data_IF_584555045286
#
_entry.id   IF_584555045286
#
_cell.length_a   1.000
_cell.length_b   1.000
_cell.length_c   1.000
_cell.angle_alpha   90.00
_cell.angle_beta   90.00
_cell.angle_gamma   90.00
#
_symmetry.space_group_name_H-M   'P 1'
#
loop_
_entity.id
_entity.type
_entity.pdbx_description
1 polymer ?
#
# COMPACT_ATOMS: atom_id res chain seq x y z
N UNK A 1 8.05 -32.49 18.12
CA UNK A 1 8.03 -31.07 18.77
C UNK A 1 7.46 -30.00 17.58
N UNK A 2 7.90 -30.02 16.19
CA UNK A 2 7.00 -28.90 15.66
C UNK A 2 5.23 -28.91 15.58
N UNK A 3 5.21 -30.28 15.90
CA UNK A 3 3.67 -29.54 16.21
C UNK A 3 2.91 -28.96 18.00
N UNK A 4 3.74 -29.65 18.42
CA UNK A 4 3.09 -28.81 19.58
C UNK A 4 3.54 -26.90 19.88
N UNK A 5 4.54 -26.77 19.20
CA UNK A 5 4.38 -25.41 18.79
C UNK A 5 3.71 -24.83 18.20
N UNK A 6 3.37 -25.33 17.11
CA UNK A 6 1.76 -24.60 16.20
C UNK A 6 0.76 -24.68 17.00
N UNK A 7 0.60 -25.57 17.82
CA UNK A 7 -0.60 -25.79 18.17
C UNK A 7 -0.83 -24.61 19.49
N UNK A 8 0.22 -24.38 20.61
CA UNK A 8 0.36 -23.41 21.02
C UNK A 8 0.66 -22.21 20.69
N UNK A 9 1.25 -21.54 19.50
CA UNK A 9 1.02 -20.26 18.70
C UNK A 9 -0.43 -20.12 18.50
N UNK A 10 -0.71 -21.16 17.70
CA UNK A 10 -2.61 -21.38 17.81
C UNK A 10 -3.27 -20.73 18.58
N UNK A 11 -3.05 -21.72 19.60
CA UNK A 11 -3.63 -21.24 21.48
C UNK A 11 -3.53 -19.47 21.83
N UNK A 12 -2.09 -19.24 21.25
CA UNK A 12 -1.79 -17.88 22.08
C UNK A 12 -2.89 -16.76 21.27
N UNK A 13 -2.51 -16.74 19.85
CA UNK A 13 -2.99 -16.40 18.42
C UNK A 13 -4.88 -16.04 18.90
N UNK A 14 -5.42 -17.34 18.93
CA UNK A 14 -6.80 -17.53 19.85
C UNK A 14 -6.96 -16.79 20.62
N UNK A 15 -6.31 -16.70 22.00
CA UNK A 15 -6.23 -15.80 23.24
C UNK A 15 -6.54 -14.40 23.40
N UNK A 16 -5.65 -13.81 22.61
CA UNK A 16 -5.04 -12.45 22.19
C UNK A 16 -6.10 -12.12 21.24
N UNK A 17 -6.59 -13.23 20.09
CA UNK A 17 -7.99 -12.37 19.16
C UNK A 17 -9.21 -12.98 19.97
N UNK A 18 -9.40 -13.36 21.19
CA UNK A 18 -10.81 -13.29 21.58
C UNK A 18 -10.56 -12.22 22.93
N UNK A 19 -9.43 -11.69 23.29
CA UNK A 19 -9.43 -10.66 24.02
C UNK A 19 -9.21 -8.99 23.37
N UNK A 20 -8.68 -8.91 21.73
CA UNK A 20 -9.09 -7.68 20.84
C UNK A 20 -10.77 -7.74 20.35
N UNK A 21 -11.44 -8.85 20.64
CA UNK A 21 -12.78 -8.95 20.52
C UNK A 21 -13.93 -8.18 21.52
N UNK A 22 -13.53 -8.42 22.17
CA UNK A 22 -13.89 -8.11 23.55
C UNK A 22 -14.13 -6.33 23.45
N UNK A 23 -12.60 -5.65 22.99
CA UNK A 23 -12.59 -4.40 22.59
C UNK A 23 -13.17 -3.97 21.81
N UNK A 24 -12.48 -4.35 20.43
CA UNK A 24 -13.39 -4.26 18.86
C UNK A 24 -14.34 -4.44 18.34
N UNK A 25 -15.17 -5.43 18.93
CA UNK A 25 -16.86 -6.23 18.36
C UNK A 25 -16.57 -7.00 16.51
N UNK A 26 -16.24 -7.65 16.47
CA UNK A 26 -16.67 -8.93 15.22
C UNK A 26 -15.80 -9.35 14.16
N UNK A 27 -14.39 -9.94 14.86
CA UNK A 27 -13.55 -10.57 13.80
C UNK A 27 -12.89 -11.76 14.49
N UNK A 28 -13.67 -12.28 15.59
CA UNK A 28 -12.34 -13.80 16.04
C UNK A 28 -13.53 -14.91 15.38
N UNK A 29 -14.06 -14.70 14.52
CA UNK A 29 -15.13 -15.93 13.80
C UNK A 29 -13.88 -16.49 12.88
N UNK A 30 -12.99 -15.72 11.90
CA UNK A 30 -12.30 -15.71 10.96
C UNK A 30 -11.61 -16.42 10.94
N UNK A 31 -10.31 -16.42 12.23
CA UNK A 31 -9.28 -16.85 13.05
C UNK A 31 -9.48 -18.38 12.94
N UNK A 32 -10.59 -18.92 13.67
CA UNK A 32 -11.13 -19.74 14.13
C UNK A 32 -11.13 -20.70 12.58
N UNK A 33 -11.63 -20.54 11.15
CA UNK A 33 -11.64 -21.01 10.30
C UNK A 33 -10.09 -21.52 9.86
N UNK A 34 -9.46 -20.79 9.78
CA UNK A 34 -7.99 -20.94 9.31
C UNK A 34 -7.00 -21.48 10.16
N UNK A 35 -7.48 -21.64 11.63
CA UNK A 35 -6.76 -22.87 12.20
C UNK A 35 -7.43 -24.11 11.80
N UNK A 36 -8.61 -23.85 11.57
CA UNK A 36 -9.28 -25.64 11.30
C UNK A 36 -8.72 -26.21 9.78
N UNK A 37 -8.68 -25.25 8.90
CA UNK A 37 -8.24 -25.37 7.55
C UNK A 37 -6.37 -25.93 7.43
N UNK A 38 -5.80 -25.78 8.56
CA UNK A 38 -4.46 -26.30 8.23
C UNK A 38 -4.60 -27.48 9.61
N UNK A 39 -5.29 -27.83 10.52
CA UNK A 39 -5.05 -29.43 10.86
C UNK A 39 -6.08 -30.46 10.52
N UNK A 40 -5.05 -31.38 9.67
CA UNK A 40 -5.39 -32.47 8.90
C UNK A 40 -6.16 -32.96 10.05
N UNK A 41 -7.20 -32.91 10.45
CA UNK A 41 -8.27 -33.89 11.64
C UNK A 41 -9.65 -33.84 10.87
N UNK A 42 -10.24 -35.23 10.80
CA UNK A 42 -11.14 -35.76 10.57
C UNK A 42 -12.31 -34.97 11.09
N UNK A 43 -13.02 -33.55 10.58
CA UNK A 43 -13.70 -33.30 11.52
C UNK A 43 -15.06 -33.70 10.84
N UNK A 44 -16.04 -34.26 11.23
CA UNK A 44 -17.40 -35.44 10.84
C UNK A 44 -18.49 -33.87 9.92
N UNK A 45 -18.98 -34.20 8.57
CA UNK A 45 -19.39 -33.30 7.78
C UNK A 45 -20.44 -32.77 8.03
N UNK A 46 -21.22 -32.70 9.06
CA UNK A 46 -22.42 -32.52 10.04
C UNK A 46 -22.26 -31.33 10.44
N UNK A 47 -21.96 -30.69 11.32
CA UNK A 47 -21.07 -29.51 12.36
C UNK A 47 -21.47 -28.22 11.73
N UNK A 48 -20.88 -28.03 9.88
CA UNK A 48 -20.67 -26.70 8.85
C UNK A 48 -21.61 -26.69 8.48
N UNK A 49 -23.04 -27.01 8.89
CA UNK A 49 -24.25 -26.61 7.62
C UNK A 49 -25.42 -26.04 8.77
N UNK A 50 -24.77 -25.98 10.43
CA UNK A 50 -25.32 -25.20 11.65
C UNK A 50 -25.37 -23.95 11.29
N UNK A 51 -23.37 -23.94 11.56
CA UNK A 51 -22.75 -22.55 11.78
C UNK A 51 -22.78 -22.16 10.78
N UNK A 52 -23.16 -22.22 9.18
CA UNK A 52 -23.13 -21.69 8.48
C UNK A 52 -24.59 -20.76 7.77
N UNK A 53 -25.75 -21.21 8.62
CA UNK A 53 -26.84 -21.15 8.90
C UNK A 53 -27.09 -19.95 10.00
N UNK A 54 -26.31 -19.97 10.99
CA UNK A 54 -26.03 -18.99 11.75
C UNK A 54 -25.94 -17.25 11.67
N UNK A 55 -24.94 -17.57 10.72
CA UNK A 55 -23.67 -16.50 10.09
C UNK A 55 -24.73 -15.65 9.13
N UNK A 56 -25.41 -16.45 7.89
CA UNK A 56 -26.43 -15.73 6.98
C UNK A 56 -27.36 -14.87 7.51
N UNK A 57 -27.65 -15.75 8.80
CA UNK A 57 -29.29 -14.91 9.52
C UNK A 57 -28.92 -13.35 10.23
N UNK A 58 -27.76 -13.33 10.50
CA UNK A 58 -26.77 -12.20 10.77
C UNK A 58 -26.29 -11.01 10.12
N UNK A 59 -26.38 -11.77 8.90
CA UNK A 59 -25.50 -10.59 7.68
C UNK A 59 -26.68 -10.19 6.88
N UNK A 60 -28.23 -10.38 7.17
CA UNK A 60 -28.81 -9.42 6.56
C UNK A 60 -29.86 -8.43 6.99
N UNK A 61 -29.50 -8.26 8.74
CA UNK A 61 -29.62 -7.87 9.62
C UNK A 61 -28.98 -6.28 10.03
N UNK A 62 -27.91 -5.96 9.03
CA UNK A 62 -26.98 -4.44 9.23
C UNK A 62 -26.51 -3.98 7.77
N UNK A 63 -27.38 -4.44 6.74
CA UNK A 63 -27.31 -3.93 5.42
C UNK A 63 -28.04 -2.64 5.14
N UNK A 64 -28.60 -2.08 6.10
CA UNK A 64 -29.47 -0.82 6.12
C UNK A 64 -28.71 0.77 6.38
N UNK A 65 -26.95 0.70 6.75
CA UNK A 65 -26.43 1.70 7.27
C UNK A 65 -25.12 2.05 6.98
N UNK A 66 -25.00 2.26 5.63
CA UNK A 66 -22.97 2.31 4.98
C UNK A 66 -23.04 2.39 3.87
N UNK A 67 -23.71 3.20 3.27
CA UNK A 67 -23.79 3.83 1.50
C UNK A 67 -22.55 5.16 1.53
N UNK A 68 -22.09 5.53 2.22
CA UNK A 68 -21.53 6.96 1.72
C UNK A 68 -19.66 6.80 1.69
N UNK A 69 -19.41 7.11 0.95
CA UNK A 69 -17.53 7.50 0.76
C UNK A 69 -16.34 6.57 0.35
N UNK A 70 -15.78 6.71 -1.16
CA UNK A 70 -14.79 7.77 -0.75
C UNK A 70 -14.07 7.70 -2.19
N UNK A 71 -14.08 8.48 -3.01
CA UNK A 71 -12.91 8.49 -3.72
C UNK A 71 -12.10 9.54 -3.67
N UNK A 72 -10.86 8.95 -3.29
CA UNK A 72 -9.29 9.67 -2.93
C UNK A 72 -8.47 9.67 -4.05
N UNK A 73 -8.55 10.53 -4.94
CA UNK A 73 -7.50 10.26 -5.72
C UNK A 73 -5.70 10.39 -5.34
N UNK A 74 -5.16 9.10 -5.06
CA UNK A 74 -3.74 9.65 -4.28
C UNK A 74 -2.86 9.84 -5.23
N UNK A 75 -2.23 11.24 -5.34
CA UNK A 75 -1.08 11.58 -6.45
C UNK A 75 0.31 10.71 -5.76
N UNK A 76 0.50 9.71 -6.58
CA UNK A 76 1.51 9.13 -6.13
C UNK A 76 2.90 9.97 -6.12
N UNK A 77 2.99 10.15 -4.73
CA UNK A 77 4.93 11.27 -4.97
C UNK A 77 5.69 10.30 -4.60
N UNK A 78 6.07 10.10 -6.72
CA UNK A 78 7.43 9.70 -6.91
C UNK A 78 8.52 10.80 -5.60
N UNK A 79 9.67 9.93 -5.06
CA UNK A 79 10.76 10.78 -4.64
C UNK A 79 11.34 11.33 -5.06
N UNK A 80 10.84 12.18 -6.38
CA UNK A 80 11.38 12.85 -7.00
C UNK A 80 11.40 14.31 -6.68
N UNK A 81 11.74 14.67 -5.37
CA UNK A 81 11.82 15.91 -5.04
C UNK A 81 12.91 16.83 -4.88
N UNK A 82 13.78 16.28 -5.99
CA UNK A 82 15.29 17.09 -5.84
C UNK A 82 15.64 17.54 -7.15
N UNK A 83 15.97 18.95 -8.07
CA UNK A 83 16.67 19.51 -8.75
C UNK A 83 17.92 18.22 -9.22
N UNK A 84 18.75 17.68 -8.85
CA UNK A 84 19.73 16.94 -8.67
C UNK A 84 19.37 15.15 -8.99
N UNK A 85 20.21 14.95 -9.78
CA UNK A 85 20.77 13.47 -10.47
C UNK A 85 20.95 12.74 -9.35
N UNK A 86 20.68 11.06 -9.61
CA UNK A 86 21.27 10.02 -8.21
C UNK A 86 22.40 9.97 -7.99
N UNK A 87 23.22 10.41 -9.49
CA UNK A 87 25.25 10.59 -9.86
C UNK A 87 25.16 12.13 -9.09
N UNK A 88 24.31 12.66 -8.40
CA UNK A 88 25.17 14.30 -8.01
C UNK A 88 25.14 13.84 -6.23
N UNK A 89 24.04 13.46 -5.97
CA UNK A 89 23.84 13.23 -4.69
C UNK A 89 24.15 11.34 -4.02
N UNK A 90 24.29 10.52 -4.65
CA UNK A 90 24.68 9.07 -4.22
C UNK A 90 23.49 8.36 -3.99
N UNK A 91 23.22 7.36 -4.09
CA UNK A 91 22.49 6.44 -3.51
C UNK A 91 22.35 6.16 -1.87
N UNK A 92 21.02 6.35 -1.32
CA UNK A 92 21.17 6.44 -0.04
C UNK A 92 21.09 4.97 0.75
N UNK A 93 21.25 3.94 -0.02
CA UNK A 93 21.79 2.62 0.37
C UNK A 93 23.40 2.58 0.47
N UNK A 94 24.07 3.69 -0.08
CA UNK A 94 25.74 3.77 -0.49
C UNK A 94 26.10 4.36 0.81
N UNK A 95 25.53 5.01 1.79
CA UNK A 95 25.61 5.10 2.78
C UNK A 95 25.68 4.18 4.05
N UNK A 96 24.93 3.47 3.95
CA UNK A 96 24.56 2.06 4.45
C UNK A 96 25.76 0.64 4.61
N UNK A 97 26.38 0.22 5.73
CA UNK A 97 27.62 -0.90 5.77
C UNK A 97 26.93 -1.71 4.78
N UNK A 98 28.06 -2.65 4.30
CA UNK A 98 28.02 -3.70 3.49
C UNK A 98 27.06 -5.12 4.63
N UNK A 99 25.73 -5.35 3.58
CA UNK A 99 24.60 -6.59 4.08
C UNK A 99 25.77 -7.75 4.32
N UNK A 100 26.94 -7.73 3.32
CA UNK A 100 27.40 -9.23 2.95
C UNK A 100 29.11 -8.89 2.95
N UNK A 101 29.75 -9.73 2.94
CA UNK A 101 31.15 -9.90 2.99
C UNK A 101 31.33 -9.30 1.66
N UNK A 102 32.69 -7.73 1.87
CA UNK A 102 32.67 -7.08 0.38
C UNK A 102 33.35 -8.01 -0.93
N UNK A 103 33.07 -8.02 -2.24
CA UNK A 103 33.65 -8.99 -3.07
C UNK A 103 35.22 -8.64 -3.30
N UNK A 104 35.53 -7.18 -2.82
CA UNK A 104 37.36 -7.25 -2.75
C UNK A 104 38.22 -7.57 -1.75
N UNK A 105 37.28 -8.56 -0.41
CA UNK A 105 38.22 -9.43 0.13
C UNK A 105 38.19 -8.21 1.59
N UNK A 106 37.50 -7.09 1.53
CA UNK A 106 38.06 -6.23 2.73
C UNK A 106 36.97 -6.58 4.25
N UNK A 107 37.35 -6.07 4.91
CA UNK A 107 36.53 -6.42 6.75
C UNK A 107 35.08 -5.53 6.46
N UNK A 108 33.63 -5.96 6.40
CA UNK A 108 32.58 -5.75 6.50
C UNK A 108 32.48 -4.15 7.15
N UNK A 109 32.33 -3.46 6.92
CA UNK A 109 31.90 -1.92 7.71
C UNK A 109 31.40 -2.49 9.33
N UNK A 110 31.21 -2.15 10.11
CA UNK A 110 30.57 -2.16 11.59
C UNK A 110 28.97 -1.92 10.77
N UNK A 111 27.64 -2.19 11.47
CA UNK A 111 26.72 -1.58 11.28
C UNK A 111 26.78 -0.44 11.84
N UNK A 112 25.40 0.30 11.89
CA UNK A 112 25.40 1.67 12.58
C UNK A 112 24.36 1.69 13.44
N UNK A 113 24.95 3.11 14.96
CA UNK A 113 24.02 2.93 15.81
C UNK A 113 22.42 3.34 15.50
N UNK A 114 21.13 3.40 15.95
CA UNK A 114 20.50 3.90 15.96
C UNK A 114 20.56 5.60 15.47
N UNK A 115 21.12 6.24 16.08
CA UNK A 115 21.57 7.53 16.10
C UNK A 115 22.57 8.12 14.69
N UNK A 116 23.03 7.08 14.74
CA UNK A 116 24.10 7.31 13.46
C UNK A 116 23.09 7.07 11.90
N UNK A 117 22.19 6.34 12.09
CA UNK A 117 21.39 6.03 11.09
C UNK A 117 20.60 6.86 10.55
N UNK A 118 19.78 7.64 12.12
CA UNK A 118 19.25 8.31 11.56
C UNK A 118 19.47 10.04 11.06
N UNK A 119 20.81 10.17 11.46
CA UNK A 119 21.48 11.05 11.21
C UNK A 119 21.76 11.27 9.83
N UNK A 120 22.50 9.89 9.20
CA UNK A 120 22.66 9.92 7.73
C UNK A 120 21.65 9.87 7.09
N UNK A 121 20.21 9.73 7.51
CA UNK A 121 19.08 9.68 6.89
C UNK A 121 18.59 11.20 6.74
N UNK A 122 18.83 11.97 7.54
CA UNK A 122 18.32 13.32 7.65
C UNK A 122 19.47 13.93 6.96
N UNK A 123 20.71 14.10 7.08
CA UNK A 123 21.76 14.32 5.89
C UNK A 123 21.19 14.06 4.67
N UNK A 124 20.87 13.41 4.51
CA UNK A 124 20.52 12.42 2.59
C UNK A 124 19.24 13.56 2.26
N UNK A 125 18.17 13.56 3.17
CA UNK A 125 17.16 14.30 3.17
C UNK A 125 17.26 15.48 2.91
N UNK A 126 18.04 16.52 3.98
CA UNK A 126 18.89 17.31 3.41
C UNK A 126 19.24 18.19 2.42
N UNK A 127 20.29 17.10 1.75
CA UNK A 127 21.18 17.29 0.87
C UNK A 127 20.25 17.49 -0.68
N UNK A 128 18.88 16.39 -0.40
CA UNK A 128 18.03 16.79 -1.89
C UNK A 128 16.92 17.88 -1.87
N UNK A 129 17.08 19.36 -0.81
CA UNK A 129 16.43 19.73 -0.30
C UNK A 129 15.33 19.49 -0.16
N UNK A 130 15.22 18.25 0.70
CA UNK A 130 13.45 17.21 1.09
C UNK A 130 13.47 18.17 2.68
N UNK A 131 12.75 19.24 2.84
CA UNK A 131 12.29 19.41 4.03
C UNK A 131 11.08 18.65 4.56
N UNK A 132 11.04 18.18 6.05
CA UNK A 132 10.69 17.16 6.24
C UNK A 132 9.42 18.16 6.94
N UNK A 133 8.57 16.83 7.27
CA UNK A 133 7.42 17.88 7.70
C UNK A 133 7.37 17.24 9.49
N UNK A 134 6.77 18.21 10.46
CA UNK A 134 7.05 17.81 11.70
C UNK A 134 6.25 16.21 11.89
N UNK A 135 5.36 15.94 11.56
CA UNK A 135 4.69 14.85 11.64
C UNK A 135 5.65 13.91 11.27
N UNK A 136 6.13 13.71 10.23
CA UNK A 136 7.21 12.86 9.35
C UNK A 136 8.57 12.68 10.39
N UNK A 137 8.96 14.27 11.10
CA UNK A 137 10.30 14.09 12.16
C UNK A 137 9.80 13.72 13.66
N UNK A 138 8.66 13.78 13.60
CA UNK A 138 8.28 12.80 14.96
C UNK A 138 7.88 11.29 14.76
N UNK A 139 7.66 10.82 13.68
CA UNK A 139 7.47 9.35 12.96
C UNK A 139 8.81 8.86 13.27
N UNK A 140 9.75 9.66 12.86
CA UNK A 140 11.11 9.22 12.56
C UNK A 140 12.01 9.19 13.73
N UNK A 141 11.75 9.83 14.83
CA UNK A 141 12.61 9.92 15.91
C UNK A 141 12.10 9.11 16.46
N UNK A 142 10.57 8.66 17.02
CA UNK A 142 10.06 6.98 17.40
C UNK A 142 10.80 6.43 17.00
N UNK A 143 10.70 5.83 15.43
CA UNK A 143 11.06 4.84 14.95
C UNK A 143 12.63 4.36 14.94
N UNK A 144 13.11 6.07 15.24
CA UNK A 144 14.51 5.75 15.45
C UNK A 144 15.09 5.31 17.23
N UNK A 145 14.06 5.55 18.05
CA UNK A 145 14.19 5.11 19.19
C UNK A 145 13.66 3.55 19.65
N UNK A 146 13.63 2.84 18.54
CA UNK A 146 12.99 1.43 18.58
C UNK A 146 10.89 1.31 19.00
N UNK A 147 10.70 2.59 18.89
CA UNK A 147 9.41 2.44 19.13
C UNK A 147 8.13 2.09 17.86
N UNK A 148 6.92 1.67 18.15
CA UNK A 148 6.52 1.22 16.91
C UNK A 148 5.73 2.52 16.43
N UNK A 149 4.78 2.88 15.65
CA UNK A 149 4.46 3.98 14.84
C UNK A 149 3.18 3.52 14.17
N UNK A 150 1.84 3.98 14.53
CA UNK A 150 1.38 4.21 13.63
C UNK A 150 0.59 5.43 12.88
N UNK A 151 1.06 5.41 11.66
CA UNK A 151 0.91 6.71 10.97
C UNK A 151 -0.35 6.86 10.39
N UNK A 152 -1.18 7.44 10.93
CA UNK A 152 -2.69 7.92 10.74
C UNK A 152 -3.13 8.90 9.74
N UNK A 153 -2.09 9.69 9.08
CA UNK A 153 -1.74 10.69 8.15
C UNK A 153 -2.46 10.60 6.83
N UNK A 154 -3.17 12.20 6.09
CA UNK A 154 -3.30 12.32 4.67
C UNK A 154 -3.29 11.29 3.89
N UNK A 155 -3.67 10.78 2.80
CA UNK A 155 -2.92 10.90 1.42
C UNK A 155 -1.96 11.87 1.01
N UNK A 156 -0.74 11.84 0.57
CA UNK A 156 -0.39 13.07 -0.22
C UNK A 156 0.57 13.91 1.37
N UNK A 157 0.80 13.02 2.74
CA UNK A 157 1.50 13.64 3.51
C UNK A 157 3.01 12.82 3.24
N UNK A 158 3.35 12.46 2.95
CA UNK A 158 4.29 11.67 2.77
C UNK A 158 4.71 10.39 3.39
N UNK A 159 3.95 9.26 3.72
CA UNK A 159 4.06 8.47 4.48
C UNK A 159 5.33 7.63 3.97
N UNK A 160 5.18 7.89 2.91
CA UNK A 160 6.33 6.77 1.80
C UNK A 160 7.44 7.11 2.36
N UNK A 161 7.84 8.32 2.91
CA UNK A 161 8.70 8.83 2.70
C UNK A 161 9.60 8.11 4.45
N UNK A 162 8.81 8.47 5.34
CA UNK A 162 8.86 7.82 6.60
C UNK A 162 9.40 6.18 6.81
N UNK A 163 8.50 5.48 5.54
CA UNK A 163 8.76 4.12 5.63
C UNK A 163 10.15 4.15 4.88
N UNK A 164 10.37 4.46 4.08
CA UNK A 164 11.89 4.63 3.50
C UNK A 164 12.86 4.81 4.48
N UNK A 165 12.46 5.82 5.19
CA UNK A 165 13.74 5.83 6.69
C UNK A 165 13.67 4.99 7.52
N UNK A 166 12.42 4.31 8.06
CA UNK A 166 12.79 3.19 8.71
C UNK A 166 13.40 1.96 7.93
N UNK A 167 13.03 1.79 7.06
CA UNK A 167 13.14 0.82 6.34
C UNK A 167 15.37 1.31 6.09
N UNK A 168 15.57 2.48 5.66
CA UNK A 168 17.05 2.52 5.91
C UNK A 168 17.92 2.06 7.20
N UNK A 169 17.09 2.75 8.26
CA UNK A 169 17.75 3.04 9.52
C UNK A 169 17.69 1.20 10.13
N UNK A 170 17.07 0.07 9.75
CA UNK A 170 16.58 -0.69 9.77
C UNK A 170 17.75 -1.65 9.38
N UNK A 171 17.79 -1.35 7.94
CA UNK A 171 19.08 -2.37 7.07
C UNK A 171 20.72 -1.62 7.40
N UNK A 172 20.68 -0.39 7.67
CA UNK A 172 21.58 0.38 7.78
C UNK A 172 22.53 -0.49 9.42
N UNK A 173 21.32 -0.82 10.57
CA UNK A 173 21.74 -1.18 11.75
C UNK A 173 21.68 -3.13 11.27
N UNK A 174 21.75 -3.67 10.28
CA UNK A 174 21.95 -4.85 9.97
C UNK A 174 20.38 -5.66 10.19
N UNK A 175 19.32 -5.12 10.25
CA UNK A 175 17.75 -5.94 10.59
C UNK A 175 17.31 -6.10 8.99
N UNK A 176 16.87 -6.66 8.77
CA UNK A 176 15.84 -7.51 7.59
C UNK A 176 14.67 -6.93 7.73
N UNK A 177 14.59 -6.29 6.97
CA UNK A 177 13.10 -5.32 6.85
C UNK A 177 12.21 -5.34 5.82
N UNK A 178 10.65 -5.28 6.14
CA UNK A 178 9.64 -5.38 5.26
C UNK A 178 8.94 -4.74 4.86
N UNK A 179 8.54 -4.14 3.54
CA UNK A 179 7.57 -3.20 3.18
C UNK A 179 6.32 -4.47 2.44
N UNK A 180 5.14 -4.05 2.98
CA UNK A 180 3.91 -4.94 2.60
C UNK A 180 3.09 -4.06 2.65
N UNK A 181 1.89 -4.57 1.20
CA UNK A 181 0.98 -4.06 0.35
C UNK A 181 0.15 -4.79 0.13
N UNK A 182 -0.94 -3.95 0.15
CA UNK A 182 -2.49 -5.15 -0.28
C UNK A 182 -2.35 -5.98 -1.85
N UNK A 183 -2.16 -5.66 -2.41
CA UNK A 183 -1.86 -5.80 -4.16
C UNK A 183 -0.19 -5.88 -4.80
N UNK A 184 -0.75 -6.78 -5.74
CA UNK A 184 0.37 -6.71 -6.31
C UNK A 184 1.01 -5.85 -6.99
N UNK A 185 0.33 -4.85 -7.64
CA UNK A 185 0.60 -3.48 -8.50
C UNK A 185 1.72 -2.65 -7.18
N UNK A 186 0.89 -2.56 -6.00
CA UNK A 186 1.41 -1.70 -5.45
C UNK A 186 2.81 -2.23 -4.63
N UNK A 187 3.03 -3.41 -4.66
CA UNK A 187 4.35 -4.04 -3.90
C UNK A 187 5.26 -3.49 -5.29
N UNK A 188 4.92 -3.91 -6.60
CA UNK A 188 5.96 -3.24 -7.56
C UNK A 188 6.47 -2.25 -7.67
N UNK A 189 5.57 -1.38 -7.60
CA UNK A 189 5.60 0.28 -7.71
C UNK A 189 6.72 0.34 -6.68
N UNK A 190 6.60 0.32 -5.47
CA UNK A 190 7.38 0.30 -4.47
C UNK A 190 8.68 -0.40 -4.39
N UNK A 191 9.17 -1.37 -4.93
CA UNK A 191 10.14 -1.98 -5.18
C UNK A 191 11.02 -1.12 -6.10
N UNK A 192 10.35 -1.14 -7.01
CA UNK A 192 11.50 0.04 -7.99
C UNK A 192 11.31 1.08 -7.21
N UNK A 193 10.50 2.03 -6.73
CA UNK A 193 10.73 3.33 -5.67
C UNK A 193 12.31 2.87 -5.13
N UNK A 194 11.87 2.03 -4.19
CA UNK A 194 13.03 1.64 -3.22
C UNK A 194 14.64 1.12 -3.77
N UNK A 195 14.45 0.26 -4.99
CA UNK A 195 15.57 0.05 -5.81
C UNK A 195 16.30 1.41 -6.42
N UNK A 196 15.41 2.11 -6.37
CA UNK A 196 16.12 3.77 -7.18
C UNK A 196 16.71 4.33 -6.26
N UNK A 197 16.15 4.05 -4.45
CA UNK A 197 16.95 5.13 -3.78
C UNK A 197 17.89 3.92 -2.86
N UNK A 198 17.48 2.97 -2.30
CA UNK A 198 18.43 2.09 -1.67
C UNK A 198 19.40 1.40 -2.74
N UNK A 199 19.14 1.32 -3.76
CA UNK A 199 20.13 0.41 -4.88
C UNK A 199 19.64 -0.97 -5.07
N UNK A 200 19.53 -1.90 -6.11
CA UNK A 200 19.19 -2.77 -6.74
C UNK A 200 19.63 -3.80 -5.36
N UNK A 201 21.21 -3.99 -5.44
CA UNK A 201 21.38 -5.46 -4.29
C UNK A 201 21.08 -4.81 -2.73
N UNK A 202 20.39 -3.84 -2.75
CA UNK A 202 19.63 -3.83 -1.13
C UNK A 202 18.41 -4.54 -1.07
N UNK A 203 17.65 -4.47 -2.13
CA UNK A 203 15.62 -4.65 -2.65
C UNK A 203 15.47 -6.02 -2.80
N UNK A 204 14.81 -6.45 -2.54
CA UNK A 204 13.96 -7.74 -2.93
C UNK A 204 12.72 -7.59 -2.97
N UNK A 205 11.98 -8.49 -4.25
CA UNK A 205 10.45 -8.41 -3.96
C UNK A 205 9.98 -10.42 -3.72
N UNK A 206 8.85 -10.15 -3.13
CA UNK A 206 8.45 -11.68 -3.11
C UNK A 206 6.70 -11.80 -3.20
N UNK A 207 6.47 -12.08 -4.42
CA UNK A 207 5.07 -12.16 -4.28
C UNK A 207 4.34 -13.45 -4.86
N UNK A 208 3.22 -14.08 -5.16
CA UNK A 208 2.53 -14.98 -5.00
C UNK A 208 3.21 -15.83 -6.75
N UNK A 209 3.63 -14.81 -7.51
CA UNK A 209 4.20 -15.39 -8.48
C UNK A 209 5.92 -15.03 -9.11
N UNK A 210 6.30 -14.29 -8.50
CA UNK A 210 7.41 -13.56 -8.44
C UNK A 210 8.07 -13.43 -7.60
N UNK A 211 9.91 -13.72 -7.78
CA UNK A 211 10.66 -13.81 -6.63
C UNK A 211 12.09 -13.48 -7.25
N UNK A 212 12.53 -11.95 -6.39
CA UNK A 212 13.33 -11.47 -7.37
C UNK A 212 14.44 -11.33 -5.86
N UNK A 213 15.57 -11.20 -5.72
CA UNK A 213 16.49 -11.04 -4.85
C UNK A 213 16.03 -11.22 -2.76
N UNK A 214 15.60 -12.21 -3.48
CA UNK A 214 14.89 -12.63 -2.14
C UNK A 214 15.68 -12.92 -0.61
N UNK A 215 17.10 -12.77 -0.30
CA UNK A 215 17.98 -12.29 0.56
C UNK A 215 18.40 -11.54 0.68
N UNK A 216 17.58 -9.73 -0.42
CA UNK A 216 18.25 -8.47 0.34
C UNK A 216 17.54 -8.23 1.69
N UNK A 217 18.47 -7.31 2.09
CA UNK A 217 17.89 -6.85 3.87
C UNK A 217 16.59 -5.89 3.50
N UNK A 218 15.98 -5.34 2.56
CA UNK A 218 14.64 -5.11 2.34
C UNK A 218 13.50 -5.53 1.43
N UNK A 219 12.77 -6.43 1.74
CA UNK A 219 12.06 -6.76 0.84
C UNK A 219 10.50 -6.16 0.84
N UNK A 220 10.29 -6.48 -0.60
CA UNK A 220 8.66 -6.06 -0.95
C UNK A 220 7.94 -7.06 -1.06
N UNK A 221 6.97 -7.33 -0.31
CA UNK A 221 5.98 -8.14 -0.53
C UNK A 221 4.52 -8.41 -0.27
N UNK A 222 3.91 -8.92 -0.56
CA UNK A 222 1.81 -8.84 -0.16
C UNK A 222 1.71 -9.40 1.28
N UNK A 223 0.97 -8.50 2.07
CA UNK A 223 0.57 -8.83 3.38
C UNK A 223 0.67 -10.33 3.95
N UNK A 224 0.32 -10.91 2.90
CA UNK A 224 0.06 -12.55 2.88
C UNK A 224 1.17 -13.63 2.96
N UNK A 225 1.99 -13.12 2.18
CA UNK A 225 3.77 -13.19 2.14
C UNK A 225 4.03 -13.36 3.52
N UNK A 226 4.35 -12.00 4.12
CA UNK A 226 4.98 -11.83 5.61
C UNK A 226 3.74 -13.22 6.29
N UNK A 227 2.77 -12.80 6.54
CA UNK A 227 1.80 -13.80 7.31
C UNK A 227 1.96 -15.00 7.27
N UNK A 228 1.88 -15.71 6.16
CA UNK A 228 2.65 -17.43 5.98
C UNK A 228 3.90 -17.43 6.63
N UNK A 229 5.07 -16.44 6.35
CA UNK A 229 6.02 -16.68 6.97
C UNK A 229 6.34 -16.48 8.51
N UNK A 230 5.50 -15.39 8.96
CA UNK A 230 5.31 -14.96 10.32
C UNK A 230 4.66 -16.34 11.21
N UNK A 231 3.46 -17.06 10.56
CA UNK A 231 3.09 -18.66 10.88
C UNK A 231 4.38 -19.32 10.99
N UNK A 232 4.58 -19.69 9.84
CA UNK A 232 5.84 -20.74 9.61
C UNK A 232 7.19 -20.64 10.77
N UNK A 233 7.64 -19.40 11.18
CA UNK A 233 8.87 -19.28 11.93
C UNK A 233 8.24 -18.48 13.09
N UNK A 234 7.58 -18.03 13.44
CA UNK A 234 7.42 -17.66 14.89
C UNK A 234 8.08 -16.76 15.33
N UNK A 235 8.75 -16.60 16.65
CA UNK A 235 9.79 -15.85 17.41
C UNK A 235 10.77 -16.03 16.56
N UNK A 236 10.97 -17.14 15.40
CA UNK A 236 12.31 -17.17 15.55
C UNK A 236 12.62 -16.61 13.31
N UNK A 237 11.39 -16.00 13.58
CA UNK A 237 11.49 -15.49 11.93
C UNK A 237 12.55 -13.95 12.04
N UNK A 238 13.32 -14.18 10.68
CA UNK A 238 14.19 -12.93 10.75
C UNK A 238 13.72 -11.85 10.18
N UNK A 239 13.23 -11.42 11.10
CA UNK A 239 12.16 -10.14 10.68
C UNK A 239 12.43 -8.77 11.66
N UNK A 240 13.08 -7.70 11.33
CA UNK A 240 13.55 -6.69 12.06
C UNK A 240 12.91 -5.77 12.53
N UNK A 241 12.31 -5.13 11.35
CA UNK A 241 11.56 -4.15 11.14
C UNK A 241 9.76 -4.67 10.18
N UNK A 242 8.76 -3.88 10.01
CA UNK A 242 8.20 -4.25 8.82
C UNK A 242 7.00 -2.37 9.17
N UNK A 243 7.38 -2.34 7.75
CA UNK A 243 6.57 -0.72 7.36
C UNK A 243 4.85 -1.76 6.82
N UNK A 244 4.12 -1.90 7.18
CA UNK A 244 2.74 -1.94 6.94
C UNK A 244 2.00 -0.99 6.21
N UNK A 245 1.80 -0.88 5.01
CA UNK A 245 0.84 -0.21 4.31
C UNK A 245 -0.56 -0.61 3.65
N UNK A 246 -1.33 0.50 3.93
CA UNK A 246 -2.99 0.31 3.88
C UNK A 246 -3.46 -0.77 4.83
N UNK A 247 -2.80 0.09 5.85
CA UNK A 247 -3.33 -0.88 7.41
C UNK A 247 -4.72 -0.57 7.62
N UNK A 248 -5.62 -0.07 7.35
CA UNK A 248 -7.14 -0.03 7.11
C UNK A 248 -7.79 -1.61 6.90
N UNK A 249 -7.06 -2.44 5.74
CA UNK A 249 -7.30 -3.69 5.16
C UNK A 249 -7.24 -4.62 6.77
N UNK A 250 -6.31 -4.19 8.06
CA UNK A 250 -6.46 -5.27 9.13
C UNK A 250 -7.64 -5.73 9.11
N UNK A 251 -8.75 -4.31 9.27
CA UNK A 251 -10.17 -4.55 9.62
C UNK A 251 -11.32 -5.49 8.11
N UNK A 252 -10.37 -5.54 7.30
CA UNK A 252 -10.88 -6.59 6.35
C UNK A 252 -11.43 -8.03 7.18
N UNK A 253 -12.83 -8.33 6.38
CA UNK A 253 -13.38 -9.89 6.81
C UNK A 253 -12.76 -10.69 6.04
N UNK A 254 -11.91 -11.07 4.80
CA UNK A 254 -11.50 -12.24 4.14
C UNK A 254 -10.04 -11.85 4.17
N UNK A 255 -9.30 -10.89 4.17
CA UNK A 255 -8.17 -10.77 4.50
C UNK A 255 -7.77 -9.98 5.34
N UNK A 256 -8.22 -9.66 6.40
CA UNK A 256 -7.18 -9.01 7.56
C UNK A 256 -6.49 -9.70 8.50
N UNK A 257 -6.56 -11.12 8.40
CA UNK A 257 -5.92 -11.77 8.92
C UNK A 257 -4.17 -11.10 8.64
N UNK A 258 -4.34 -11.24 7.13
CA UNK A 258 -2.35 -10.77 6.88
C UNK A 258 -2.01 -9.96 7.55
N UNK A 259 -2.71 -8.96 7.90
CA UNK A 259 -2.66 -7.62 8.97
C UNK A 259 -1.94 -8.16 10.01
N UNK A 260 -3.07 -9.25 10.68
CA UNK A 260 -2.98 -9.17 12.05
C UNK A 260 -1.84 -10.61 12.49
N UNK A 261 -1.58 -11.24 11.76
CA UNK A 261 -0.95 -12.38 12.03
C UNK A 261 0.61 -12.38 12.70
N UNK A 262 1.29 -11.00 11.55
CA UNK A 262 2.81 -10.56 11.99
C UNK A 262 2.61 -10.05 12.96
N UNK A 263 1.29 -9.03 13.69
CA UNK A 263 1.69 -8.28 14.95
C UNK A 263 1.56 -9.20 16.11
N UNK A 264 0.72 -10.37 15.76
CA UNK A 264 0.62 -11.25 17.07
C UNK A 264 2.03 -12.13 17.41
N UNK A 265 2.78 -12.35 16.15
CA UNK A 265 3.63 -13.56 16.41
C UNK A 265 5.07 -13.01 16.15
N UNK A 266 5.34 -11.93 15.84
CA UNK A 266 6.92 -12.15 15.88
C UNK A 266 6.78 -10.47 16.85
N UNK A 267 7.55 -10.97 18.26
CA UNK A 267 7.62 -10.17 19.63
C UNK A 267 8.89 -9.07 19.20
N UNK A 268 9.66 -9.53 18.54
CA UNK A 268 11.10 -8.97 18.54
C UNK A 268 10.83 -8.26 17.12
N UNK A 269 9.77 -7.74 16.41
CA UNK A 269 10.02 -6.94 15.16
C UNK A 269 9.60 -5.19 15.99
N UNK A 270 9.83 -4.62 15.10
CA UNK A 270 9.88 -3.28 15.23
C UNK A 270 8.25 -2.70 14.02
N UNK A 271 7.43 -2.36 14.15
CA UNK A 271 5.98 -2.12 13.51
C UNK A 271 5.85 -0.36 13.10
N UNK A 272 5.74 -0.08 11.87
CA UNK A 272 5.32 1.14 11.31
C UNK A 272 3.76 0.88 10.50
N UNK A 273 2.68 0.77 10.63
CA UNK A 273 1.42 0.87 10.71
C UNK A 273 0.91 2.61 9.58
N UNK A 274 0.72 2.26 8.57
CA UNK A 274 0.29 3.25 7.66
C UNK A 274 -1.01 3.16 7.17
N UNK A 275 -1.49 4.41 7.14
CA UNK A 275 -2.91 4.24 6.52
C UNK A 275 -3.70 5.99 6.17
N UNK A 276 -4.40 6.26 5.75
CA UNK A 276 -4.87 7.26 5.60
C UNK A 276 -6.45 7.39 5.69
N UNK A 277 -6.75 6.12 6.31
CA UNK A 277 -8.34 5.97 6.89
C UNK A 277 -8.20 5.47 7.82
N UNK A 278 -7.65 5.56 8.97
CA UNK A 278 -7.90 4.63 10.41
C UNK A 278 -8.91 5.49 11.06
N UNK A 279 -9.90 4.66 11.96
CA UNK A 279 -10.32 4.88 13.19
C UNK A 279 -10.14 5.09 14.25
N UNK A 280 -10.28 4.55 15.35
CA UNK A 280 -9.73 4.71 16.64
C UNK A 280 -8.82 2.68 16.54
N UNK A 281 -7.30 3.43 16.56
CA UNK A 281 -6.53 2.38 16.59
C UNK A 281 -5.68 2.26 17.83
N UNK A 282 -6.31 3.01 19.45
CA UNK A 282 -5.69 2.78 20.67
C UNK A 282 -6.02 1.36 21.16
N UNK A 283 -6.44 0.37 20.76
CA UNK A 283 -6.62 -0.88 21.23
C UNK A 283 -5.21 -1.97 20.34
N UNK A 284 -5.48 -1.68 19.54
CA UNK A 284 -3.97 -1.85 18.45
C UNK A 284 -2.58 -1.75 19.19
N UNK A 285 -2.52 -0.13 19.25
CA UNK A 285 -1.74 0.27 19.65
C UNK A 285 -1.09 -0.26 21.09
N UNK A 286 -1.99 -0.58 21.98
CA UNK A 286 -2.18 -1.15 23.37
C UNK A 286 -1.82 -2.60 23.50
N UNK A 287 -2.15 -3.25 22.39
CA UNK A 287 -1.79 -4.70 22.12
C UNK A 287 -0.59 -4.93 21.78
N UNK A 288 -0.34 -4.13 20.64
CA UNK A 288 1.60 -4.42 20.31
C UNK A 288 2.01 -3.81 21.36
N UNK A 289 2.11 -3.04 22.17
CA UNK A 289 3.02 -2.64 23.35
C UNK A 289 2.88 -3.26 24.37
N UNK A 290 1.98 -4.72 24.73
CA UNK A 290 1.95 -5.55 25.32
C UNK A 290 2.40 -7.14 25.16
N UNK A 291 2.52 -6.86 23.84
CA UNK A 291 3.39 -8.39 22.95
C UNK A 291 4.90 -8.19 22.57
N UNK A 292 5.12 -6.68 22.38
CA UNK A 292 6.17 -6.55 22.02
C UNK A 292 7.32 -6.19 23.54
N UNK A 293 6.83 -5.16 24.26
CA UNK A 293 7.27 -4.34 25.10
C UNK A 293 8.16 -3.04 24.63
N UNK A 294 7.84 -2.67 23.52
CA UNK A 294 8.22 -1.14 22.87
C UNK A 294 6.77 -0.24 22.81
N UNK A 295 7.20 0.84 23.13
CA UNK A 295 5.99 2.07 23.02
C UNK A 295 5.60 2.18 21.81
N UNK A 296 4.00 2.35 21.14
CA UNK A 296 3.53 2.74 20.28
C UNK A 296 2.99 3.80 20.19
N UNK A 297 3.67 4.86 19.28
CA UNK A 297 3.15 6.51 18.96
C UNK A 297 2.18 6.38 17.81
N UNK A 298 1.19 7.05 18.35
CA UNK A 298 0.09 7.58 17.17
C UNK A 298 0.04 9.29 16.53
N UNK A 299 1.16 8.70 15.49
CA UNK A 299 1.14 10.23 14.14
C UNK A 299 0.35 10.11 13.52
N UNK A 300 -1.15 11.06 14.30
CA UNK A 300 -2.92 11.02 13.06
C UNK A 300 -2.57 12.64 12.62
N UNK A 301 -2.06 13.31 13.53
CA UNK A 301 -2.31 14.97 13.09
C UNK A 301 -1.43 15.80 12.47
N UNK A 302 -1.67 15.75 11.00
CA UNK A 302 -1.20 16.26 10.12
C UNK A 302 -1.98 17.27 9.12
N UNK A 303 -1.60 18.17 8.35
CA UNK A 303 -2.21 19.11 7.91
C UNK A 303 -2.25 17.93 6.08
N UNK A 304 -4.10 18.18 5.56
CA UNK A 304 -3.90 17.75 4.37
C UNK A 304 -3.35 18.68 3.56
N UNK A 305 -1.97 18.04 2.78
CA UNK A 305 -1.50 18.78 1.93
C UNK A 305 -2.56 19.35 0.39
N UNK A 306 -3.30 18.58 0.08
CA UNK A 306 -4.31 18.97 -1.33
C UNK A 306 -6.25 18.70 -0.24
N UNK A 307 -6.52 20.19 -0.38
CA UNK A 307 -7.72 19.90 0.48
C UNK A 307 -8.83 19.31 -0.34
N UNK A 308 -9.79 18.75 0.52
CA UNK A 308 -11.06 17.87 -0.01
C UNK A 308 -12.00 18.73 0.52
N UNK A 309 -12.84 18.99 -0.74
CA UNK A 309 -14.62 19.25 -1.05
C UNK A 309 -15.29 18.16 -1.22
N UNK A 310 -16.45 17.83 -0.87
CA UNK A 310 -17.67 17.15 -1.35
C UNK A 310 -18.96 17.63 -1.51
N UNK A 311 -19.02 17.39 -2.89
CA UNK A 311 -20.87 17.64 -3.39
C UNK A 311 -21.72 16.69 -3.68
N UNK A 312 -22.60 17.03 -3.16
CA UNK A 312 -23.49 16.08 -3.85
C UNK A 312 -24.34 16.19 -5.10
N UNK A 313 -24.70 15.88 -6.31
CA UNK A 313 -24.92 16.33 -7.38
C UNK A 313 -26.43 15.45 -8.15
N UNK A 314 -27.30 15.99 -8.31
CA UNK A 314 -28.65 15.21 -8.52
C UNK A 314 -28.82 15.24 -10.13
N UNK A 315 -27.51 16.16 -10.91
CA UNK A 315 -27.86 16.22 -12.35
C UNK A 315 -27.56 15.18 -13.19
N UNK A 316 -27.33 14.75 -14.56
CA UNK A 316 -26.97 13.69 -14.87
C UNK A 316 -25.47 13.78 -15.25
N UNK A 317 -25.02 12.71 -15.42
CA UNK A 317 -23.05 12.28 -14.87
C UNK A 317 -22.77 13.23 -16.30
N UNK A 318 -23.16 13.50 -18.16
CA UNK A 318 -22.82 14.50 -18.83
C UNK A 318 -22.88 15.86 -18.02
N UNK A 319 -24.20 16.07 -17.46
CA UNK A 319 -24.27 17.93 -17.07
C UNK A 319 -23.42 17.80 -16.06
N UNK A 320 -22.79 16.96 -15.34
CA UNK A 320 -21.44 17.10 -14.35
C UNK A 320 -20.69 17.90 -14.77
N UNK A 321 -19.85 16.85 -15.27
CA UNK A 321 -18.85 16.79 -16.38
C UNK A 321 -18.82 18.13 -17.04
N UNK A 322 -20.25 18.12 -18.11
CA UNK A 322 -19.67 19.67 -18.71
C UNK A 322 -19.42 20.63 -17.57
N UNK A 323 -20.34 20.79 -16.58
CA UNK A 323 -20.31 21.92 -15.72
C UNK A 323 -18.65 21.86 -14.73
N UNK A 324 -17.87 20.95 -15.05
CA UNK A 324 -16.46 20.66 -14.32
C UNK A 324 -15.87 21.27 -14.79
N UNK A 325 -15.97 20.64 -16.55
CA UNK A 325 -15.26 21.40 -17.40
C UNK A 325 -15.18 22.50 -17.65
N UNK A 326 -16.27 23.37 -17.56
CA UNK A 326 -16.85 24.86 -17.57
C UNK A 326 -16.17 25.44 -16.45
N UNK A 327 -15.89 25.06 -15.22
CA UNK A 327 -15.20 25.02 -13.68
C UNK A 327 -13.69 25.36 -14.30
N UNK A 328 -12.99 24.79 -15.16
CA UNK A 328 -11.78 24.36 -14.95
C UNK A 328 -11.19 22.96 -13.83
N UNK A 329 -12.01 22.29 -13.27
CA UNK A 329 -12.07 21.12 -12.29
C UNK A 329 -11.47 19.85 -12.63
N UNK A 330 -11.11 20.17 -14.06
CA UNK A 330 -9.87 18.79 -15.06
C UNK A 330 -8.61 18.48 -14.15
N UNK A 331 -8.46 17.37 -14.31
CA UNK A 331 -8.91 16.13 -14.88
C UNK A 331 -9.97 15.42 -13.99
N UNK A 332 -10.80 14.87 -14.39
CA UNK A 332 -12.28 14.31 -13.76
C UNK A 332 -11.44 12.58 -13.92
N UNK A 333 -12.10 11.87 -12.66
CA UNK A 333 -11.80 10.68 -12.60
C UNK A 333 -13.12 10.07 -12.26
N UNK A 334 -13.84 9.28 -13.48
CA UNK A 334 -15.36 8.57 -13.17
C UNK A 334 -14.68 7.24 -12.63
N UNK A 335 -15.28 7.19 -11.12
CA UNK A 335 -15.04 5.55 -11.07
C UNK A 335 -16.74 4.83 -11.04
N UNK A 336 -16.44 3.69 -11.72
CA UNK A 336 -17.55 2.78 -11.76
C UNK A 336 -17.24 1.35 -10.84
N UNK A 337 -18.45 0.72 -11.05
CA UNK A 337 -18.29 -0.76 -10.45
C UNK A 337 -18.39 -2.21 -11.72
N UNK A 338 -17.89 -1.37 -12.71
CA UNK A 338 -17.84 -2.47 -13.47
C UNK A 338 -17.19 -1.97 -14.81
N UNK A 339 -16.38 -2.77 -15.28
CA UNK A 339 -15.56 -2.65 -16.97
C UNK A 339 -16.17 -2.39 -18.13
N UNK A 340 -17.66 -2.81 -18.11
CA UNK A 340 -19.01 -2.48 -19.00
C UNK A 340 -18.88 -1.14 -18.75
N UNK A 341 -19.28 -0.92 -17.32
CA UNK A 341 -20.10 1.04 -17.33
C UNK A 341 -19.21 1.92 -17.35
N UNK A 342 -17.68 1.65 -17.22
CA UNK A 342 -16.73 2.53 -17.44
C UNK A 342 -16.60 3.01 -18.96
N UNK A 343 -16.78 1.80 -19.48
CA UNK A 343 -16.64 1.38 -21.63
C UNK A 343 -17.74 2.40 -21.75
N UNK A 344 -18.89 2.19 -21.50
CA UNK A 344 -20.20 2.55 -21.70
C UNK A 344 -20.03 4.32 -21.98
N UNK A 345 -20.03 4.75 -20.39
CA UNK A 345 -19.09 5.76 -20.06
C UNK A 345 -18.79 6.59 -20.87
N UNK A 346 -17.56 6.51 -21.25
CA UNK A 346 -16.36 7.08 -21.52
C UNK A 346 -16.97 7.07 -22.93
N UNK A 347 -17.88 6.02 -23.93
CA UNK A 347 -18.32 6.72 -25.52
C UNK A 347 -19.61 7.41 -25.32
N UNK A 348 -19.75 7.21 -24.26
CA UNK A 348 -21.07 8.50 -24.45
C UNK A 348 -20.15 10.12 -24.02
N UNK A 349 -19.32 9.81 -23.18
CA UNK A 349 -18.69 11.25 -23.01
C UNK A 349 -17.69 12.18 -24.43
N UNK A 350 -17.07 10.66 -25.14
CA UNK A 350 -16.60 11.04 -26.45
C UNK A 350 -17.14 12.02 -27.02
N UNK A 351 -18.51 11.78 -27.51
CA UNK A 351 -19.63 12.73 -28.45
C UNK A 351 -19.43 14.09 -27.77
N UNK A 352 -19.46 14.38 -26.86
CA UNK A 352 -19.02 16.23 -26.14
C UNK A 352 -18.26 16.70 -26.38
N UNK A 353 -16.95 16.29 -27.38
CA UNK A 353 -15.88 17.56 -27.41
C UNK A 353 -15.10 17.60 -26.37
N UNK A 354 -14.63 16.99 -25.92
CA UNK A 354 -13.85 17.18 -24.24
C UNK A 354 -12.67 17.84 -24.51
N UNK A 355 -11.76 17.36 -25.01
CA UNK A 355 -10.40 17.64 -25.56
C UNK A 355 -10.69 19.29 -26.53
N UNK A 356 -9.79 19.83 -25.86
CA UNK A 356 -9.01 20.89 -26.99
C UNK A 356 -8.42 20.37 -28.26
N UNK A 357 -8.29 21.31 -29.42
CA UNK A 357 -7.50 20.63 -30.24
C UNK A 357 -6.01 20.62 -30.31
N UNK A 358 -5.50 21.18 -29.67
CA UNK A 358 -4.51 21.21 -29.08
C UNK A 358 -3.88 19.81 -28.20
N UNK A 359 -4.83 19.75 -27.22
CA UNK A 359 -4.71 18.50 -25.97
C UNK A 359 -4.95 17.59 -27.50
N UNK A 360 -5.45 16.89 -28.57
CA UNK A 360 -6.17 16.07 -28.97
C UNK A 360 -4.44 15.98 -30.09
N UNK A 361 -4.01 16.80 -30.23
CA UNK A 361 -2.80 16.41 -31.08
C UNK A 361 -1.84 16.84 -30.36
N UNK A 362 -1.57 16.86 -29.07
CA UNK A 362 -0.77 15.87 -28.17
C UNK A 362 -0.64 14.51 -27.61
N UNK A 363 -1.39 14.39 -27.33
CA UNK A 363 -2.40 12.91 -27.00
C UNK A 363 -1.74 11.93 -28.25
N UNK A 364 -1.89 12.22 -29.61
CA UNK A 364 -1.67 11.60 -31.00
C UNK A 364 -0.27 11.48 -30.72
N UNK A 365 0.28 12.34 -30.58
CA UNK A 365 1.81 12.78 -30.35
C UNK A 365 1.99 11.64 -29.40
N UNK A 366 2.10 11.62 -28.13
CA UNK A 366 2.54 10.78 -27.10
C UNK A 366 2.24 9.47 -27.51
N UNK A 367 0.68 8.99 -27.96
CA UNK A 367 0.60 8.02 -28.50
C UNK A 367 0.99 7.08 -29.49
N UNK A 368 2.14 7.82 -30.28
CA UNK A 368 2.92 7.28 -31.31
C UNK A 368 3.77 6.31 -30.63
N UNK A 369 3.80 5.13 -31.47
CA UNK A 369 4.60 3.97 -31.20
C UNK A 369 3.31 2.75 -30.62
N UNK A 370 2.47 3.05 -30.31
CA UNK A 370 1.19 2.06 -29.31
C UNK A 370 0.75 1.62 -30.16
N UNK A 371 1.06 0.22 -30.34
CA UNK A 371 0.41 -0.78 -31.11
C UNK A 371 -1.43 -0.79 -30.99
N UNK A 372 -2.93 -0.21 -31.61
CA UNK A 372 -4.00 -0.51 -31.34
C UNK A 372 -4.22 -1.73 -32.31
N UNK A 373 -3.66 -3.20 -32.15
CA UNK A 373 -4.27 -3.99 -32.80
C UNK A 373 -5.29 -4.72 -32.16
N UNK A 374 -5.47 -4.75 -30.91
CA UNK A 374 -7.11 -5.76 -30.50
C UNK A 374 -8.09 -4.69 -30.52
N UNK A 375 -9.64 -5.40 -30.90
CA UNK A 375 -10.59 -5.02 -31.03
C UNK A 375 -11.12 -3.82 -29.96
N UNK A 376 -10.59 -4.12 -28.53
CA UNK A 376 -10.55 -3.14 -27.34
C UNK A 376 -9.37 -1.87 -27.59
N UNK A 377 -8.56 -2.19 -28.79
CA UNK A 377 -7.29 -1.01 -28.44
C UNK A 377 -7.81 0.37 -29.37
N UNK A 378 -8.93 -0.60 -30.81
CA UNK A 378 -9.39 0.45 -31.60
C UNK A 378 -10.25 1.46 -30.76
N UNK A 379 -10.90 0.87 -29.43
CA UNK A 379 -12.26 1.88 -29.36
C UNK A 379 -11.29 2.35 -28.26
N UNK A 380 -9.98 2.52 -27.67
CA UNK A 380 -9.69 3.03 -26.86
C UNK A 380 -8.64 4.34 -27.49
N UNK A 381 -8.05 3.88 -28.70
CA UNK A 381 -7.96 4.36 -29.62
C UNK A 381 -8.66 5.52 -30.03
N UNK A 382 -10.04 5.76 -30.01
CA UNK A 382 -10.78 6.73 -30.79
C UNK A 382 -10.85 7.85 -29.26
N UNK A 383 -11.19 6.91 -28.27
CA UNK A 383 -11.68 7.43 -26.97
C UNK A 383 -10.48 8.40 -26.76
N UNK A 384 -9.54 8.28 -26.76
CA UNK A 384 -7.93 9.13 -26.37
C UNK A 384 -7.80 10.42 -27.55
N UNK A 385 -8.88 9.91 -28.36
CA UNK A 385 -8.49 11.22 -29.94
C UNK A 385 -9.62 12.13 -29.43
N UNK A 386 -10.31 11.69 -28.57
CA UNK A 386 -11.89 13.03 -28.15
C UNK A 386 -11.55 13.02 -26.44
N UNK A 387 -10.14 12.57 -25.68
CA UNK A 387 -9.70 13.57 -24.97
C UNK A 387 -10.24 12.32 -23.63
N UNK A 388 -10.79 11.35 -23.58
CA UNK A 388 -11.96 10.51 -22.58
C UNK A 388 -10.47 8.90 -22.84
N UNK A 389 -9.81 9.18 -21.09
CA UNK A 389 -9.16 8.06 -21.10
C UNK A 389 -10.03 6.90 -20.66
N UNK A 390 -9.76 5.63 -20.51
CA UNK A 390 -10.34 4.46 -19.89
C UNK A 390 -9.51 3.31 -19.09
N UNK A 391 -9.69 3.00 -17.76
CA UNK A 391 -8.58 2.82 -16.89
C UNK A 391 -9.68 1.50 -16.00
N UNK A 392 -9.25 0.15 -16.44
CA UNK A 392 -9.60 -1.26 -15.36
C UNK A 392 -8.85 -2.21 -15.73
N UNK A 393 -8.54 -3.04 -14.19
CA UNK A 393 -7.44 -4.32 -14.54
C UNK A 393 -7.87 -5.27 -15.85
N UNK A 394 -9.32 -5.25 -16.71
CA UNK A 394 -9.32 -6.05 -17.79
C UNK A 394 -8.54 -5.52 -18.79
N UNK A 395 -7.51 -4.31 -18.67
CA UNK A 395 -6.88 -3.72 -19.76
C UNK A 395 -5.32 -4.70 -20.08
N UNK A 396 -4.90 -4.61 -21.18
CA UNK A 396 -3.55 -4.85 -21.73
C UNK A 396 -2.87 -3.60 -20.78
N UNK A 397 -1.56 -4.16 -19.85
CA UNK A 397 -0.45 -3.38 -19.20
C UNK A 397 -0.29 -2.23 -20.06
N UNK A 398 0.38 -2.07 -21.28
CA UNK A 398 0.81 -1.57 -22.07
C UNK A 398 -0.41 -0.07 -22.74
N UNK A 399 -1.79 -0.34 -22.62
CA UNK A 399 -3.13 0.68 -22.77
C UNK A 399 -3.24 1.57 -21.24
N UNK A 400 -3.12 0.29 -20.02
CA UNK A 400 -2.99 0.68 -18.79
C UNK A 400 -1.82 2.06 -18.82
N UNK A 401 -0.60 1.54 -19.27
CA UNK A 401 0.72 2.28 -19.05
C UNK A 401 0.69 3.75 -19.69
N UNK A 402 -0.53 3.30 -20.62
CA UNK A 402 -0.45 4.80 -21.62
C UNK A 402 -1.19 5.47 -21.20
N UNK A 403 -2.06 5.23 -20.74
CA UNK A 403 -3.70 5.68 -19.95
C UNK A 403 -3.09 6.67 -18.50
N UNK A 404 -2.37 6.31 -17.97
CA UNK A 404 -1.80 6.66 -16.79
C UNK A 404 -0.61 7.92 -17.17
N UNK A 405 0.19 7.48 -18.21
CA UNK A 405 1.29 8.42 -18.86
C UNK A 405 1.10 9.84 -19.54
N UNK A 406 -0.37 9.50 -19.76
CA UNK A 406 -1.49 10.57 -20.44
C UNK A 406 -2.21 11.68 -19.87
N UNK A 407 -2.02 10.50 -18.65
CA UNK A 407 -3.07 11.26 -17.26
C UNK A 407 -2.27 12.00 -16.75
N UNK A 408 -0.81 11.51 -16.16
CA UNK A 408 0.03 12.31 -15.60
C UNK A 408 0.71 13.77 -15.96
N UNK A 409 0.57 13.41 -17.69
CA UNK A 409 0.89 14.55 -18.56
C UNK A 409 -0.07 15.64 -18.88
N UNK A 410 -1.34 15.56 -17.69
CA UNK A 410 -2.48 16.42 -17.92
C UNK A 410 -3.34 16.50 -19.09
N UNK A 411 -2.96 15.38 -19.71
CA UNK A 411 -3.63 15.12 -21.53
C UNK A 411 -5.21 14.82 -21.96
N UNK A 412 -5.33 14.47 -20.57
CA UNK A 412 -6.32 13.26 -20.21
C UNK A 412 -7.83 14.22 -19.70
N UNK A 413 -8.49 15.26 -20.41
CA UNK A 413 -9.54 15.99 -19.01
C UNK A 413 -10.79 15.25 -18.53
N UNK A 414 -10.45 13.55 -19.28
CA UNK A 414 -11.34 12.70 -18.49
C UNK A 414 -11.17 11.45 -18.71
N UNK A 415 -10.89 10.62 -17.29
CA UNK A 415 -10.70 9.49 -17.48
C UNK A 415 -12.03 8.36 -16.47
N UNK A 416 -12.49 7.59 -17.47
CA UNK A 416 -13.76 6.28 -16.84
C UNK A 416 -12.95 4.96 -16.38
N UNK A 417 -13.41 4.58 -15.46
CA UNK A 417 -12.45 3.58 -14.92
C UNK A 417 -13.41 3.01 -13.27
N UNK A 418 -12.93 1.77 -12.83
CA UNK A 418 -12.98 1.10 -11.42
C UNK A 418 -11.71 1.89 -10.62
N UNK A 419 -11.76 1.16 -9.50
CA UNK A 419 -11.24 1.75 -8.77
C UNK A 419 -9.27 1.40 -8.66
N UNK A 420 -8.85 1.00 -9.80
CA UNK A 420 -7.65 0.75 -10.15
C UNK A 420 -6.60 1.94 -10.43
N UNK A 421 -7.09 2.94 -10.95
CA UNK A 421 -6.41 4.13 -11.16
C UNK A 421 -6.13 4.91 -9.74
N UNK A 422 -6.74 4.87 -9.09
CA UNK A 422 -6.80 5.47 -7.48
C UNK A 422 -5.89 4.17 -6.11
N UNK A 423 -5.03 3.02 -6.65
CA UNK A 423 -4.92 2.38 -5.96
C UNK A 423 -3.17 2.38 -5.99
#
# INVERSE_FOLDING_TARGET
>A
MRKSHVLATLQKVYSLSWQLHQTAGQNAHFLHFLACKRIDAPLRHNSWRTIARESNHMAQTTTDTAASTVSGAGAASSFSGGTGTEAEFGSLGALSPTWWEPEDGSEPEPWLTPDQAFERFFEWTSDRGIELWDHQEEALMDLAAGDHVILGTPTGSGKSLVALGMLFMGMAQGKRCYYTAPIKALVSEKFFDLVQVLGRDNVGMITGDTHINTKAPVICCTAEILANDALRESEDADVGCVAMDEFHYFADPDRGWAWQVPLLTLPHTQFMLMSATLGDVTAIAASLEEHTGATCDLVVDAPRPVPLSYDYVTTSLEGTVELAMRRGEAPLYIVHFSQDAALATAQSLANFGIASKEQREAIKEAAKGTSFSTAFGKILKRLLGCGVGVHHAGMLPRYRLLVERLAQQGLLPVICGTDTLGV
#
